data_IF_466386243278
#
_entry.id   IF_466386243278
#
_cell.length_a   1.000
_cell.length_b   1.000
_cell.length_c   1.000
_cell.angle_alpha   90.00
_cell.angle_beta   90.00
_cell.angle_gamma   90.00
#
_symmetry.space_group_name_H-M   'P 1'
#
loop_
_entity.id
_entity.type
_entity.pdbx_description
1 polymer ?
#
# COMPACT_ATOMS: atom_id res chain seq x y z
N UNK A 1 19.58 -5.51 3.09
CA UNK A 1 18.34 -6.52 2.85
C UNK A 1 17.14 -5.80 2.24
N UNK A 2 16.44 -6.52 0.80
CA UNK A 2 15.42 -5.90 0.95
C UNK A 2 14.35 -5.89 1.10
N UNK A 3 13.81 -4.89 1.11
CA UNK A 3 12.57 -4.35 1.26
C UNK A 3 11.42 -4.84 0.38
N UNK A 4 10.71 -5.65 0.77
CA UNK A 4 9.15 -6.15 0.02
C UNK A 4 7.78 -5.37 0.00
N UNK A 5 7.66 -4.41 -0.95
CA UNK A 5 6.57 -3.79 -1.36
C UNK A 5 5.36 -4.39 -2.14
N UNK A 6 4.30 -4.80 -1.85
CA UNK A 6 3.02 -5.01 -2.61
C UNK A 6 2.61 -3.98 -2.63
N UNK A 7 1.44 -3.83 -3.85
CA UNK A 7 0.79 -2.28 -4.56
C UNK A 7 -0.55 -3.15 -4.81
N UNK A 8 -1.24 -2.52 -4.03
CA UNK A 8 -2.67 -2.92 -4.43
C UNK A 8 -3.87 -1.52 -5.23
N UNK A 9 -3.99 -2.11 -6.65
CA UNK A 9 -4.61 -0.66 -6.87
C UNK A 9 -4.69 -1.51 -8.80
N UNK A 10 -6.06 -1.13 -8.66
CA UNK A 10 -6.77 -1.74 -9.94
C UNK A 10 -6.89 -1.18 -11.04
N UNK A 11 -6.34 0.14 -11.22
CA UNK A 11 -5.84 0.70 -12.57
C UNK A 11 -4.39 0.53 -13.34
N UNK A 12 -4.27 -0.59 -14.11
CA UNK A 12 -3.33 -1.16 -14.58
C UNK A 12 -2.07 -0.33 -14.98
N UNK A 13 -2.40 1.01 -15.70
CA UNK A 13 -1.08 1.89 -15.92
C UNK A 13 -0.41 2.22 -14.65
N UNK A 14 -1.46 2.70 -13.75
CA UNK A 14 -0.87 2.92 -12.41
C UNK A 14 0.10 2.65 -11.67
N UNK A 15 -0.63 0.69 -11.22
CA UNK A 15 -0.04 -0.07 -10.83
C UNK A 15 1.25 -0.60 -11.91
N UNK A 16 1.78 -0.91 -12.73
CA UNK A 16 2.88 -0.97 -13.74
C UNK A 16 3.79 0.06 -13.65
N UNK A 17 3.38 0.99 -13.60
CA UNK A 17 4.31 2.12 -13.78
C UNK A 17 4.68 2.29 -11.70
N UNK A 18 4.36 2.29 -11.06
CA UNK A 18 4.58 2.16 -9.79
C UNK A 18 5.63 1.14 -9.23
N UNK A 19 5.21 0.03 -9.47
CA UNK A 19 5.46 -1.05 -9.35
C UNK A 19 7.30 -1.28 -9.97
N UNK A 20 7.32 -0.63 -11.60
CA UNK A 20 8.49 -0.35 -12.47
C UNK A 20 9.44 0.31 -11.53
N UNK A 21 8.59 1.66 -10.66
CA UNK A 21 9.86 2.27 -10.24
C UNK A 21 10.22 1.46 -8.99
N UNK A 22 9.28 1.40 -8.03
CA UNK A 22 9.84 0.38 -7.02
C UNK A 22 11.10 -0.49 -6.93
N UNK A 23 10.79 -1.24 -8.17
CA UNK A 23 11.30 -2.80 -8.81
C UNK A 23 13.23 -1.71 -9.25
N UNK A 24 12.76 -0.83 -9.82
CA UNK A 24 14.59 0.14 -10.24
C UNK A 24 15.13 0.33 -8.93
N UNK A 25 14.19 0.98 -7.69
CA UNK A 25 15.02 1.60 -6.43
C UNK A 25 15.32 0.03 -5.93
N UNK A 26 14.96 -0.99 -6.08
CA UNK A 26 15.64 -2.12 -5.70
C UNK A 26 14.93 -3.01 -4.63
N UNK A 27 13.67 -2.69 -4.55
CA UNK A 27 12.92 -2.98 -3.99
C UNK A 27 12.03 -4.60 -4.46
N UNK A 28 11.57 -5.42 -4.03
CA UNK A 28 10.79 -6.80 -4.37
C UNK A 28 9.47 -6.24 -4.49
N UNK A 29 9.36 -6.56 -5.54
CA UNK A 29 7.30 -6.49 -5.63
C UNK A 29 6.59 -7.22 -5.98
N UNK A 30 4.90 -6.63 -5.58
CA UNK A 30 4.38 -7.70 -5.67
C UNK A 30 2.70 -6.95 -6.06
N UNK A 31 2.44 -6.95 -7.37
CA UNK A 31 0.80 -6.00 -7.65
C UNK A 31 -0.42 -6.93 -7.51
N UNK A 32 -1.42 -6.11 -6.94
CA UNK A 32 -3.15 -6.95 -6.73
C UNK A 32 -3.70 -6.06 -7.48
N UNK A 33 -4.89 -6.15 -8.70
CA UNK A 33 -5.89 -5.46 -9.04
C UNK A 33 -7.07 -5.41 -7.68
N UNK A 34 -7.42 -5.97 -6.66
CA UNK A 34 -8.21 -6.18 -5.76
C UNK A 34 -7.97 -6.41 -4.39
N UNK A 35 -8.56 -6.58 -3.42
CA UNK A 35 -8.75 -6.74 -2.13
C UNK A 35 -8.43 -8.22 -2.45
N UNK A 36 -9.40 -9.20 -2.84
CA UNK A 36 -9.37 -10.45 -2.54
C UNK A 36 -7.82 -11.02 -3.24
N UNK A 37 -7.47 -10.70 -4.14
CA UNK A 37 -6.41 -11.32 -4.34
C UNK A 37 -5.19 -10.94 -3.06
N UNK A 38 -5.21 -9.93 -2.89
CA UNK A 38 -4.33 -9.45 -1.47
C UNK A 38 -4.26 -10.36 -0.48
N UNK A 39 -5.78 -10.72 0.17
CA UNK A 39 -6.46 -11.74 1.28
C UNK A 39 -5.56 -12.68 0.75
N UNK A 40 -5.96 -13.53 -0.28
CA UNK A 40 -5.18 -15.33 -0.34
C UNK A 40 -4.07 -15.10 -0.27
N UNK A 41 -3.12 -13.95 -1.35
CA UNK A 41 -2.06 -14.20 -0.84
C UNK A 41 -1.07 -14.02 0.63
N UNK A 42 -1.80 -13.60 1.34
CA UNK A 42 -1.59 -13.20 2.70
C UNK A 42 -1.66 -14.22 3.54
N UNK A 43 -3.14 -15.30 3.42
CA UNK A 43 -3.42 -16.26 3.67
C UNK A 43 -2.30 -17.65 3.19
N UNK A 44 -2.03 -17.62 2.11
CA UNK A 44 -1.80 -18.75 1.79
C UNK A 44 0.27 -18.78 1.51
N UNK A 45 0.19 -17.37 1.27
CA UNK A 45 1.99 -17.36 1.74
C UNK A 45 2.83 -17.10 2.87
N UNK A 46 2.06 -17.02 4.08
CA UNK A 46 2.53 -16.78 4.76
C UNK A 46 3.65 -16.15 5.16
N UNK A 47 3.71 -14.87 4.43
CA UNK A 47 4.55 -13.62 4.65
C UNK A 47 3.97 -12.58 4.38
N UNK A 48 4.61 -11.74 4.92
CA UNK A 48 3.87 -9.82 4.81
C UNK A 48 4.97 -9.15 4.56
N UNK A 49 4.23 -7.98 3.54
CA UNK A 49 5.29 -7.46 2.97
C UNK A 49 5.99 -6.11 4.04
N UNK A 50 7.04 -5.21 3.85
CA UNK A 50 7.31 -4.61 4.64
C UNK A 50 6.23 -3.57 4.30
N UNK A 51 5.64 -3.17 3.50
CA UNK A 51 4.84 -1.76 3.05
C UNK A 51 3.89 -2.24 2.50
N UNK A 52 2.58 -1.97 2.34
CA UNK A 52 1.54 -2.09 1.73
C UNK A 52 1.00 -0.83 1.02
N UNK A 53 1.32 -0.80 -0.46
CA UNK A 53 0.78 0.68 -1.14
C UNK A 53 -0.36 0.45 -1.31
N UNK A 54 -2.05 1.36 -0.80
CA UNK A 54 -3.01 0.62 -0.94
C UNK A 54 -3.99 1.44 -1.69
N UNK A 55 -4.83 1.54 -2.48
CA UNK A 55 -5.47 2.52 -3.30
C UNK A 55 -7.12 2.46 -2.40
N UNK A 56 -7.50 3.35 -2.19
CA UNK A 56 -9.29 3.55 -2.11
C UNK A 56 -10.23 3.10 -2.32
N UNK A 57 -10.22 2.98 -3.35
CA UNK A 57 -11.18 2.59 -4.16
C UNK A 57 -10.97 1.11 -4.91
N UNK A 58 -10.97 0.48 -4.71
CA UNK A 58 -11.13 -0.78 -5.27
C UNK A 58 -12.38 -1.72 -5.96
N UNK A 59 -12.21 -2.36 -6.72
CA UNK A 59 -13.32 -2.77 -7.08
C UNK A 59 -14.40 -3.94 -5.97
N UNK A 60 -13.96 -4.17 -4.82
CA UNK A 60 -14.02 -5.62 -4.11
C UNK A 60 -14.58 -4.77 -2.64
N UNK A 61 -13.65 -3.89 -2.70
CA UNK A 61 -13.58 -3.32 -1.18
C UNK A 61 -12.68 -2.02 -1.25
N UNK A 62 -12.95 -0.97 -0.17
CA UNK A 62 -12.29 -0.14 0.04
C UNK A 62 -11.21 -0.12 1.19
N UNK A 63 -10.10 0.65 0.54
CA UNK A 63 -8.78 0.45 1.08
C UNK A 63 -8.72 0.81 2.59
N UNK A 64 -9.64 1.47 2.77
CA UNK A 64 -9.82 2.40 4.55
C UNK A 64 -10.51 0.78 5.47
N UNK A 65 -11.10 -0.19 4.30
CA UNK A 65 -11.98 -1.51 5.10
C UNK A 65 -11.25 -2.32 5.56
N UNK A 66 -9.58 -2.89 4.51
CA UNK A 66 -8.28 -3.13 4.47
C UNK A 66 -7.62 -3.26 5.56
N UNK A 67 -7.69 -2.00 5.67
CA UNK A 67 -6.81 -1.72 7.05
C UNK A 67 -7.28 -1.98 8.20
N UNK A 68 -8.75 -1.70 8.47
CA UNK A 68 -9.56 -1.86 9.31
C UNK A 68 -9.01 -3.37 9.92
N UNK A 69 -9.24 -4.16 8.72
CA UNK A 69 -9.39 -5.40 9.05
C UNK A 69 -7.97 -6.30 9.08
N UNK A 70 -7.05 -5.66 8.36
CA UNK A 70 -5.57 -5.88 9.22
C UNK A 70 -5.26 -5.49 10.54
N UNK A 71 -5.43 -4.43 10.61
CA UNK A 71 -5.13 -4.22 12.33
C UNK A 71 -6.03 -4.89 13.34
N UNK A 72 -7.05 -5.87 13.15
CA UNK A 72 -7.71 -6.48 14.16
C UNK A 72 -7.11 -7.86 14.01
N UNK A 73 -5.98 -8.47 13.26
CA UNK A 73 -5.01 -9.55 13.32
C UNK A 73 -3.88 -9.31 13.53
N UNK A 74 -3.81 -10.32 14.62
CA UNK A 74 -1.96 -10.22 15.30
C UNK A 74 -0.89 -10.48 14.09
N UNK A 75 -1.34 -10.80 13.32
CA UNK A 75 0.13 -11.35 12.07
C UNK A 75 -0.10 -10.56 10.96
N UNK A 76 -0.83 -9.08 11.28
CA UNK A 76 -0.97 -8.64 10.26
C UNK A 76 -0.38 -6.74 10.80
N UNK A 77 -0.95 -6.83 12.20
CA UNK A 77 -1.30 -5.70 12.73
C UNK A 77 -0.27 -5.00 12.32
N UNK A 78 1.01 -5.06 12.11
CA UNK A 78 2.04 -4.07 11.96
C UNK A 78 2.40 -3.81 10.82
N UNK A 79 1.88 -4.10 9.94
CA UNK A 79 2.39 -4.10 8.05
C UNK A 79 1.73 -2.79 8.31
N UNK A 80 3.14 -1.74 7.84
CA UNK A 80 2.79 0.05 7.05
C UNK A 80 2.13 0.09 6.12
N UNK A 81 0.87 0.94 5.74
CA UNK A 81 0.45 1.27 5.04
C UNK A 81 0.55 2.62 4.12
N UNK A 82 1.02 2.83 3.22
CA UNK A 82 0.38 4.02 2.13
C UNK A 82 -0.80 4.21 1.22
N UNK A 83 -1.50 5.24 2.03
CA UNK A 83 -2.54 5.24 0.75
C UNK A 83 -1.77 6.05 -0.66
N UNK A 84 -2.21 5.27 -1.67
CA UNK A 84 -2.04 6.20 -2.97
C UNK A 84 -3.45 6.02 -3.83
N UNK A 85 -4.33 7.30 -3.71
CA UNK A 85 -5.49 7.55 -4.30
C UNK A 85 -5.42 8.60 -4.79
N UNK A 86 -6.82 8.67 -5.97
CA UNK A 86 -7.50 9.92 -6.10
C UNK A 86 -8.95 10.38 -5.29
N UNK A 87 -9.08 11.11 -4.66
CA UNK A 87 -9.94 11.40 -3.34
C UNK A 87 -10.48 13.05 -3.22
N UNK A 88 -11.15 13.48 -2.83
CA UNK A 88 -11.36 14.63 -2.20
C UNK A 88 -10.66 15.03 -0.80
N UNK A 89 -10.81 16.26 -0.15
CA UNK A 89 -10.15 17.34 0.62
C UNK A 89 -11.07 16.21 2.00
N UNK A 90 -11.94 16.37 2.03
CA UNK A 90 -12.95 15.59 3.47
C UNK A 90 -12.25 14.17 3.38
N UNK A 91 -12.19 13.43 2.04
CA UNK A 91 -11.61 11.78 2.23
C UNK A 91 -10.47 11.45 2.54
N UNK A 92 -9.78 12.73 1.70
CA UNK A 92 -8.07 12.54 2.76
C UNK A 92 -8.03 12.73 4.18
N UNK A 93 -8.70 13.87 4.53
CA UNK A 93 -8.45 13.89 6.44
C UNK A 93 -8.83 13.01 6.76
N UNK A 94 -9.79 12.09 6.46
CA UNK A 94 -10.42 11.08 7.26
C UNK A 94 -9.34 9.80 6.82
N UNK A 95 -8.95 9.55 5.95
CA UNK A 95 -7.73 8.79 5.59
C UNK A 95 -6.52 8.85 6.01
N UNK A 96 -5.93 10.22 6.70
CA UNK A 96 -4.47 10.37 6.87
C UNK A 96 -4.72 10.48 8.57
N UNK A 97 -5.62 9.97 9.17
CA UNK A 97 -6.02 9.88 10.41
C UNK A 97 -5.56 8.27 10.72
N UNK A 98 -5.91 7.23 9.50
CA UNK A 98 -5.65 5.99 9.95
C UNK A 98 -4.17 5.75 9.03
N UNK A 99 -3.34 6.38 8.23
CA UNK A 99 -2.34 6.04 7.53
C UNK A 99 -2.07 7.55 6.45
N UNK A 100 -0.39 7.52 6.30
CA UNK A 100 -0.32 8.23 5.16
C UNK A 100 -1.06 8.64 3.81
N UNK A 101 -1.25 9.39 3.40
CA UNK A 101 -1.82 9.60 1.76
C UNK A 101 -1.36 10.06 0.91
N UNK A 102 -1.06 9.79 -0.12
CA UNK A 102 -0.48 10.19 -1.73
C UNK A 102 -1.01 10.39 -2.40
N UNK A 103 -2.04 11.48 -2.90
CA UNK A 103 -3.06 11.99 -3.87
C UNK A 103 -2.79 12.02 -5.12
N UNK A 104 -3.22 11.06 -6.19
CA UNK A 104 -3.38 11.07 -7.33
C UNK A 104 -3.84 12.18 -7.94
N UNK A 105 -3.37 13.17 -9.11
CA UNK A 105 -1.98 12.49 -9.86
C UNK A 105 -0.65 13.30 -9.03
N UNK A 106 0.25 12.30 -8.65
CA UNK A 106 1.43 12.53 -7.37
C UNK A 106 2.81 12.53 -8.46
N UNK A 107 3.65 13.27 -8.04
CA UNK A 107 5.33 13.25 -8.12
C UNK A 107 5.63 12.19 -8.04
N UNK A 108 6.29 11.54 -8.86
CA UNK A 108 6.71 10.47 -8.20
C UNK A 108 8.07 10.24 -6.91
N UNK A 109 8.91 11.49 -7.67
CA UNK A 109 9.79 11.97 -6.01
C UNK A 109 9.05 11.81 -4.88
N UNK A 110 7.72 12.77 -5.08
CA UNK A 110 6.86 12.77 -3.41
C UNK A 110 6.64 11.02 -3.49
N UNK A 111 6.41 10.89 -4.04
CA UNK A 111 5.52 9.04 -3.87
C UNK A 111 7.15 8.12 -3.14
N UNK A 112 8.58 8.04 -3.76
CA UNK A 112 9.46 7.68 -3.55
C UNK A 112 9.45 8.65 -1.87
N UNK A 113 9.75 9.42 -1.87
CA UNK A 113 10.01 9.58 -0.36
C UNK A 113 9.06 9.73 0.76
N UNK A 114 7.62 9.24 0.37
CA UNK A 114 6.56 8.57 1.13
C UNK A 114 7.08 7.52 1.23
N UNK A 115 7.39 6.64 0.55
CA UNK A 115 7.70 4.74 0.68
C UNK A 115 8.69 5.61 1.19
N UNK A 116 10.22 5.74 1.01
CA UNK A 116 11.19 5.47 2.35
C UNK A 116 10.43 6.57 3.67
N UNK A 117 10.18 6.96 3.83
CA UNK A 117 9.19 7.87 5.04
C UNK A 117 9.13 6.55 5.90
N UNK A 118 8.57 5.46 5.39
CA UNK A 118 7.00 4.74 5.80
C UNK A 118 8.01 3.67 6.32
N UNK A 119 9.18 3.15 5.34
CA UNK A 119 9.98 2.10 5.93
C UNK A 119 10.97 2.12 6.90
N UNK A 120 11.15 3.89 6.96
CA UNK A 120 12.38 4.11 7.97
C UNK A 120 12.03 4.42 9.23
N UNK A 121 10.23 4.51 9.54
CA UNK A 121 9.42 4.32 10.50
C UNK A 121 8.82 3.07 11.15
N UNK A 122 8.87 2.49 10.14
CA UNK A 122 8.53 0.65 10.65
C UNK A 122 9.05 0.20 11.65
N UNK A 123 8.42 -0.67 12.56
CA UNK A 123 8.77 -1.48 13.43
C UNK A 123 10.03 -2.36 12.81
N UNK A 124 11.17 -2.45 13.44
CA UNK A 124 12.24 -3.29 13.04
C UNK A 124 11.26 -5.05 13.74
N UNK A 125 11.70 -5.55 12.68
CA UNK A 125 10.99 -6.97 12.75
C UNK A 125 12.05 -7.64 14.22
#
# INVERSE_FOLDING_TARGET
MTHTIWVVDDEPLIRTAVLAVLSELGYATQGFGNAEDLYVTLVEGGTVPDLLVLDQRLPDEYGSTIVHSLRERPQYRDIPVLFVTAIDDEEADRLTAIAPVVRKPFDFADFVTAVEEQLATAPSA
#
